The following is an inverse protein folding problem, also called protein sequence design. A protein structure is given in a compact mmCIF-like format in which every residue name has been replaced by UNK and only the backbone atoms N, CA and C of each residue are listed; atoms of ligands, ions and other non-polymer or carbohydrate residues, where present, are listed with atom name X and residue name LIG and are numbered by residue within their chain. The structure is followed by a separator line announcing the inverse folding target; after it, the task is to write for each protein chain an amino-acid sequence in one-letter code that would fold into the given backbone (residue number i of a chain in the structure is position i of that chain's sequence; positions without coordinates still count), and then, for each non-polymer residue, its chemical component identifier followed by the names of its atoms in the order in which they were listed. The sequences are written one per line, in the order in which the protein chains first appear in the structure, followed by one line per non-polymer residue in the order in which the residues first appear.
data_IF_790761397987
#
_entry.id   IF_790761397987
#
_cell.length_a   1.000
_cell.length_b   1.000
_cell.length_c   1.000
_cell.angle_alpha   90.00
_cell.angle_beta   90.00
_cell.angle_gamma   90.00
#
_symmetry.space_group_name_H-M   'P 1'
#
loop_
_entity.id
_entity.type
_entity.pdbx_description
1 polymer ?
#
# COMPACT_ATOMS: atom_id res chain seq x y z
N UNK A 1 -50.18 -43.94 5.46
CA UNK A 1 -49.28 -42.56 6.18
C UNK A 1 -48.39 -42.59 4.98
N UNK A 2 -49.19 -41.65 3.86
CA UNK A 2 -47.88 -41.27 2.98
C UNK A 2 -48.81 -39.49 1.94
N UNK A 3 -49.96 -39.08 2.35
CA UNK A 3 -50.48 -38.29 1.72
C UNK A 3 -50.61 -37.14 2.28
N UNK A 4 -49.82 -37.21 3.89
CA UNK A 4 -49.67 -35.67 4.70
C UNK A 4 -47.65 -35.67 3.68
N UNK A 5 -47.12 -35.91 3.43
CA UNK A 5 -45.87 -36.17 3.03
C UNK A 5 -46.04 -35.21 1.59
N UNK A 6 -47.00 -35.64 0.49
CA UNK A 6 -46.93 -34.69 -0.75
C UNK A 6 -47.80 -33.27 -0.13
N UNK A 7 -48.26 -33.44 0.28
CA UNK A 7 -48.63 -32.14 0.45
C UNK A 7 -47.89 -30.89 1.49
N UNK A 8 -47.08 -31.24 2.36
CA UNK A 8 -46.17 -31.07 2.79
C UNK A 8 -44.82 -30.61 1.82
N UNK A 9 -44.64 -31.62 0.87
CA UNK A 9 -43.24 -30.96 -0.40
C UNK A 9 -43.57 -30.12 -1.14
N UNK A 10 -45.06 -29.86 -1.00
CA UNK A 10 -45.19 -28.79 -2.30
C UNK A 10 -45.48 -27.53 -1.72
N UNK A 11 -45.59 -27.38 -0.25
CA UNK A 11 -45.56 -26.10 0.45
C UNK A 11 -44.08 -25.87 1.16
N UNK A 12 -43.31 -26.71 0.79
CA UNK A 12 -41.90 -26.39 1.16
C UNK A 12 -41.20 -26.30 -0.36
N UNK A 13 -41.72 -26.46 -1.52
CA UNK A 13 -41.36 -26.47 -3.13
C UNK A 13 -41.63 -24.69 -2.96
N UNK A 14 -42.88 -24.36 -2.73
CA UNK A 14 -43.55 -23.11 -2.87
C UNK A 14 -42.70 -22.25 -2.23
N UNK A 15 -41.90 -22.14 -0.79
CA UNK A 15 -41.40 -21.52 -0.36
C UNK A 15 -40.51 -21.20 -0.29
N UNK A 16 -39.67 -22.58 -0.81
CA UNK A 16 -38.26 -21.98 -1.26
C UNK A 16 -38.11 -21.41 -2.84
N UNK A 17 -39.10 -21.08 -3.09
CA UNK A 17 -39.39 -20.66 -4.53
C UNK A 17 -39.51 -19.34 -4.94
N UNK A 18 -40.31 -18.76 -3.50
CA UNK A 18 -40.77 -17.31 -3.07
C UNK A 18 -39.39 -16.77 -2.25
N UNK A 19 -38.97 -17.85 -2.00
CA UNK A 19 -37.83 -17.06 -0.83
C UNK A 19 -36.72 -16.75 -2.09
N UNK A 20 -36.23 -17.75 -2.95
CA UNK A 20 -35.10 -17.48 -4.10
C UNK A 20 -35.45 -16.30 -5.27
N UNK A 21 -36.87 -16.23 -4.99
CA UNK A 21 -37.34 -15.22 -6.18
C UNK A 21 -37.18 -13.76 -5.45
N UNK A 22 -37.09 -13.72 -3.68
CA UNK A 22 -37.19 -12.56 -2.79
C UNK A 22 -35.61 -12.18 -2.80
N UNK A 23 -34.82 -13.47 -2.87
CA UNK A 23 -33.35 -13.17 -2.70
C UNK A 23 -32.65 -12.55 -3.81
N UNK A 24 -33.53 -12.71 -4.74
CA UNK A 24 -32.63 -12.61 -6.12
C UNK A 24 -33.44 -10.53 -6.75
N UNK A 25 -34.78 -10.59 -6.17
CA UNK A 25 -34.41 -8.64 -5.84
C UNK A 25 -34.14 -8.13 -5.27
N UNK A 26 -33.31 -8.89 -4.14
CA UNK A 26 -32.62 -8.19 -3.33
C UNK A 26 -31.22 -7.36 -4.22
N UNK A 27 -30.65 -8.33 -4.28
CA UNK A 27 -29.51 -8.25 -5.39
C UNK A 27 -29.31 -7.18 -6.60
N UNK A 28 -29.83 -6.17 -6.80
CA UNK A 28 -30.44 -5.32 -7.97
C UNK A 28 -30.61 -3.85 -7.80
N UNK A 29 -29.56 -3.86 -6.05
CA UNK A 29 -29.72 -2.64 -5.56
C UNK A 29 -28.06 -2.02 -5.85
N UNK A 30 -28.20 -1.06 -6.35
CA UNK A 30 -27.23 0.13 -6.57
C UNK A 30 -25.64 -0.09 -6.77
N UNK A 31 -25.66 0.04 -8.44
CA UNK A 31 -24.17 0.28 -9.30
C UNK A 31 -24.30 2.12 -9.12
N UNK A 32 -23.91 2.44 -8.12
CA UNK A 32 -23.12 3.68 -8.33
C UNK A 32 -21.48 3.57 -9.49
N UNK A 33 -21.74 3.93 -10.70
CA UNK A 33 -20.56 3.86 -11.34
C UNK A 33 -20.23 5.23 -11.19
N UNK A 34 -20.05 5.62 -10.01
CA UNK A 34 -19.14 6.83 -9.69
C UNK A 34 -17.80 6.42 -11.29
N UNK A 35 -17.86 7.02 -12.53
CA UNK A 35 -16.94 7.23 -13.36
C UNK A 35 -15.79 8.25 -12.64
N UNK A 36 -15.45 7.44 -11.78
CA UNK A 36 -13.76 7.75 -11.33
C UNK A 36 -13.02 7.16 -12.57
N UNK A 37 -12.80 8.14 -13.80
CA UNK A 37 -11.80 7.70 -14.63
C UNK A 37 -10.61 7.71 -13.28
N UNK A 38 -10.12 6.67 -13.56
CA UNK A 38 -9.04 5.73 -13.21
C UNK A 38 -7.86 6.22 -13.60
N UNK A 39 -7.69 7.27 -13.77
CA UNK A 39 -6.57 8.15 -14.33
C UNK A 39 -5.23 7.86 -13.06
N UNK A 40 -4.77 6.87 -14.05
CA UNK A 40 -2.93 6.52 -13.08
C UNK A 40 -2.75 7.54 -13.29
N UNK A 41 -2.85 8.71 -12.96
CA UNK A 41 -1.55 9.74 -12.71
C UNK A 41 -0.81 9.43 -11.54
N UNK A 42 0.12 8.92 -12.24
CA UNK A 42 1.04 9.02 -10.76
C UNK A 42 1.83 10.18 -11.07
N UNK A 43 0.99 11.20 -10.18
CA UNK A 43 1.22 12.99 -9.73
C UNK A 43 2.70 12.50 -9.29
N UNK A 44 3.67 12.34 -9.64
CA UNK A 44 4.98 12.51 -9.07
C UNK A 44 5.30 13.76 -8.19
N UNK A 45 4.94 13.93 -7.28
CA UNK A 45 5.23 14.75 -6.18
C UNK A 45 6.31 15.22 -6.29
N UNK A 46 6.67 16.38 -6.23
CA UNK A 46 8.04 16.61 -5.82
C UNK A 46 8.10 17.90 -4.85
N UNK A 47 9.44 18.03 -3.95
CA UNK A 47 9.75 18.64 -3.26
C UNK A 47 10.85 19.63 -3.46
N UNK A 48 10.41 21.48 -2.83
CA UNK A 48 12.29 22.14 -3.63
C UNK A 48 12.39 22.65 -1.67
N UNK A 49 14.08 21.86 -1.29
CA UNK A 49 14.27 22.35 -0.48
C UNK A 49 15.79 23.35 -0.55
N UNK A 50 16.18 24.24 0.24
CA UNK A 50 17.37 24.89 0.52
C UNK A 50 18.45 24.12 1.27
N UNK A 51 19.91 23.77 0.87
CA UNK A 51 20.38 23.27 2.30
C UNK A 51 21.35 24.34 2.75
N UNK A 52 22.16 23.50 3.53
CA UNK A 52 23.07 24.65 4.29
C UNK A 52 24.27 25.37 3.01
N UNK A 53 24.72 24.86 2.13
CA UNK A 53 25.19 25.76 1.16
C UNK A 53 24.19 27.12 0.72
N UNK A 54 23.17 27.05 0.69
CA UNK A 54 22.32 28.18 -0.25
C UNK A 54 21.45 27.08 -1.57
N UNK A 55 22.15 26.11 -1.69
CA UNK A 55 21.53 25.08 -3.23
C UNK A 55 20.23 25.03 -3.16
N UNK A 56 19.37 25.08 -3.88
CA UNK A 56 18.35 24.75 -4.18
C UNK A 56 18.44 23.35 -4.92
N UNK A 57 17.49 22.23 -4.08
CA UNK A 57 17.52 20.86 -4.54
C UNK A 57 16.06 21.00 -4.64
N UNK A 58 15.19 20.32 -6.00
CA UNK A 58 13.98 19.75 -5.86
C UNK A 58 14.21 18.12 -6.32
N UNK A 59 13.45 17.21 -5.56
CA UNK A 59 13.58 16.29 -5.74
C UNK A 59 11.78 15.41 -5.71
N UNK A 60 11.64 14.13 -6.01
CA UNK A 60 10.77 13.76 -5.91
C UNK A 60 10.54 13.02 -4.50
N UNK A 61 9.09 12.58 -4.04
CA UNK A 61 9.02 12.51 -2.96
C UNK A 61 7.87 11.09 -3.17
N UNK A 62 7.76 10.33 -2.32
CA UNK A 62 8.79 9.46 -1.39
C UNK A 62 10.22 10.06 -2.05
N UNK A 63 10.67 9.58 -1.25
CA UNK A 63 12.67 9.13 -1.35
C UNK A 63 12.57 7.70 -1.96
N UNK A 64 13.26 7.22 -2.79
CA UNK A 64 13.20 5.58 -3.21
C UNK A 64 14.32 5.02 -3.03
N UNK A 65 15.50 6.29 -3.18
CA UNK A 65 16.70 5.61 -3.05
C UNK A 65 17.79 6.75 -2.33
N UNK A 66 18.86 6.11 -1.43
CA UNK A 66 19.68 6.69 -0.85
C UNK A 66 20.95 6.23 -0.45
N UNK A 67 21.48 6.85 -0.63
CA UNK A 67 22.81 6.89 -0.14
C UNK A 67 23.23 7.99 0.71
N UNK A 68 24.01 7.27 1.65
CA UNK A 68 24.49 8.12 3.17
C UNK A 68 26.23 8.11 3.24
N UNK A 69 26.68 9.65 3.33
CA UNK A 69 28.07 9.67 3.36
C UNK A 69 28.37 10.10 4.61
N UNK A 70 27.72 9.97 5.73
CA UNK A 70 27.90 10.63 7.43
C UNK A 70 27.14 9.57 7.77
N UNK A 71 28.13 8.99 9.36
CA UNK A 71 27.64 7.99 10.11
C UNK A 71 26.56 9.00 11.03
N UNK A 72 26.12 10.26 11.09
CA UNK A 72 25.22 10.80 11.36
C UNK A 72 23.80 11.08 10.62
N UNK A 73 23.71 10.90 9.45
CA UNK A 73 22.81 11.03 8.62
C UNK A 73 22.16 9.54 8.74
N UNK A 74 22.90 8.07 8.36
CA UNK A 74 22.85 7.18 8.69
C UNK A 74 22.11 6.90 9.61
N UNK A 75 22.45 7.35 10.89
CA UNK A 75 21.66 7.03 12.27
C UNK A 75 20.46 7.31 12.20
N UNK A 76 20.08 8.85 11.42
CA UNK A 76 19.22 9.83 11.90
C UNK A 76 17.69 8.39 10.85
N UNK A 77 18.72 8.34 9.27
CA UNK A 77 17.65 7.36 8.72
C UNK A 77 17.11 5.84 9.39
N UNK A 78 18.11 5.08 9.69
CA UNK A 78 17.56 4.06 10.45
C UNK A 78 17.08 4.35 11.74
N UNK A 79 16.98 5.61 12.50
CA UNK A 79 15.65 6.07 13.51
C UNK A 79 14.40 6.68 12.91
N UNK A 80 14.49 6.80 11.89
CA UNK A 80 12.99 7.31 10.93
C UNK A 80 12.26 6.32 10.80
N UNK A 81 13.29 4.98 10.62
CA UNK A 81 12.73 3.47 9.80
C UNK A 81 12.63 3.65 8.47
N UNK A 82 13.68 4.46 8.04
CA UNK A 82 14.08 4.52 6.59
C UNK A 82 14.71 4.32 5.89
N UNK A 83 15.15 2.78 6.58
CA UNK A 83 16.04 2.06 6.09
C UNK A 83 15.93 1.09 4.92
N UNK A 84 15.01 0.49 4.24
CA UNK A 84 14.91 -0.01 3.33
C UNK A 84 15.35 0.93 2.43
N UNK A 85 15.13 2.00 2.20
CA UNK A 85 15.59 2.74 0.81
C UNK A 85 17.02 3.10 1.27
N UNK A 86 17.75 2.79 2.06
CA UNK A 86 19.37 3.06 2.38
C UNK A 86 19.77 2.04 1.88
N UNK A 87 20.40 2.41 0.01
CA UNK A 87 21.05 1.35 -0.62
C UNK A 87 22.59 1.34 -0.72
N UNK A 88 23.07 2.48 -0.19
CA UNK A 88 24.72 2.55 -0.26
C UNK A 88 25.12 3.55 1.15
N UNK A 89 25.98 3.39 1.95
CA UNK A 89 26.78 4.20 2.99
C UNK A 89 28.29 4.12 2.66
N UNK A 90 28.69 5.01 3.50
CA UNK A 90 30.02 5.50 3.53
C UNK A 90 30.58 4.13 4.35
N UNK A 91 32.38 4.26 3.47
CA UNK A 91 32.65 2.74 4.73
C UNK A 91 32.92 2.53 6.02
N UNK A 92 32.79 4.11 6.94
CA UNK A 92 32.45 4.39 8.59
C UNK A 92 31.48 3.97 9.08
N UNK A 93 30.35 4.31 8.27
CA UNK A 93 28.70 4.71 9.16
C UNK A 93 28.47 3.18 9.07
N UNK A 94 28.74 2.44 10.16
CA UNK A 94 28.84 1.11 10.95
C UNK A 94 27.32 0.81 12.35
N UNK A 95 27.11 1.93 12.08
CA UNK A 95 25.75 2.45 13.51
C UNK A 95 24.39 2.27 12.62
N UNK A 96 23.56 1.70 12.98
CA UNK A 96 23.53 0.52 13.96
C UNK A 96 23.73 -0.88 13.79
N UNK A 97 24.28 -1.85 14.13
CA UNK A 97 24.71 -3.08 13.58
C UNK A 97 24.37 -3.46 11.88
N UNK A 98 22.86 -3.19 11.86
CA UNK A 98 22.01 -3.79 10.28
C UNK A 98 22.34 -2.85 9.38
N UNK A 99 23.47 -1.51 9.52
CA UNK A 99 23.83 -0.55 8.61
C UNK A 99 25.06 -1.35 7.76
N UNK A 100 25.64 -2.24 8.31
CA UNK A 100 26.72 -3.16 8.10
C UNK A 100 26.27 -4.32 6.78
N UNK A 101 24.78 -4.48 6.91
CA UNK A 101 24.24 -5.23 5.53
C UNK A 101 23.98 -4.06 4.77
N UNK A 102 24.03 -2.62 4.34
CA UNK A 102 24.16 -1.74 3.64
C UNK A 102 25.45 -1.75 2.55
N UNK A 103 24.98 -1.66 1.29
CA UNK A 103 26.79 -2.16 0.67
C UNK A 103 27.40 -0.74 0.71
N UNK A 104 28.92 -0.80 0.80
CA UNK A 104 30.17 0.53 0.98
C UNK A 104 30.33 0.90 -0.47
N UNK A 105 30.02 2.09 -0.24
CA UNK A 105 30.57 2.66 -1.71
C UNK A 105 31.59 3.53 -1.62
N UNK A 106 32.29 3.25 -0.49
CA UNK A 106 34.18 3.67 -0.43
C UNK A 106 33.90 4.65 0.74
N UNK A 107 35.17 4.91 0.89
CA UNK A 107 35.42 6.09 1.56
C UNK A 107 35.53 7.28 1.04
N UNK A 108 35.51 9.09 1.33
CA UNK A 108 36.15 10.04 1.23
C UNK A 108 36.70 10.54 1.25
#
# INVERSE_FOLDING_TARGET
MQINKILCRNKFLVLKTVIITVLMLIIIGCQNIDNTSNSNNNVQKTVTLSDSLGREITTNIPAKQIISLAASNTEIIFAIGADENLIGRDEYSDYPPEALNVESIGSL
#
